data_IF_282938330296
#
_entry.id   IF_282938330296
#
_cell.length_a   1.000
_cell.length_b   1.000
_cell.length_c   1.000
_cell.angle_alpha   90.00
_cell.angle_beta   90.00
_cell.angle_gamma   90.00
#
_symmetry.space_group_name_H-M   'P 1'
#
loop_
_entity.id
_entity.type
_entity.pdbx_description
1 polymer ?
#
# COMPACT_ATOMS: atom_id res chain seq x y z
N UNK A 1 -15.63 -0.91 32.64
CA UNK A 1 -14.14 -0.23 33.14
C UNK A 1 -13.36 0.26 32.06
N UNK A 2 -13.20 1.41 31.60
CA UNK A 2 -12.17 2.25 30.98
C UNK A 2 -11.20 2.72 31.37
N UNK A 3 -10.10 2.66 30.78
CA UNK A 3 -9.05 3.21 31.77
C UNK A 3 -9.13 4.55 31.56
N UNK A 4 -9.63 5.48 32.81
CA UNK A 4 -9.32 6.77 32.97
C UNK A 4 -7.48 7.39 32.87
N UNK A 5 -7.44 8.03 31.66
CA UNK A 5 -6.50 8.34 31.66
C UNK A 5 -6.78 9.90 32.97
N UNK A 6 -5.30 9.74 33.56
CA UNK A 6 -5.55 11.50 34.55
C UNK A 6 -4.76 12.26 33.58
N UNK A 7 -6.00 12.94 33.17
CA UNK A 7 -5.27 14.74 32.94
C UNK A 7 -4.78 15.06 34.23
N UNK A 8 -3.38 15.33 34.26
CA UNK A 8 -2.75 15.93 35.15
C UNK A 8 -3.04 17.06 35.39
N UNK A 9 -3.52 18.34 36.20
CA UNK A 9 -3.96 19.24 35.60
C UNK A 9 -2.73 20.05 36.49
N UNK A 10 -1.74 20.63 35.53
CA UNK A 10 -1.02 21.31 35.67
C UNK A 10 -1.28 22.17 36.78
N UNK A 11 -0.44 22.73 38.09
CA UNK A 11 -0.55 23.46 38.91
C UNK A 11 -0.68 25.07 38.50
N UNK A 12 -1.34 26.12 38.69
CA UNK A 12 -1.51 27.77 38.00
C UNK A 12 -0.70 27.72 39.24
N UNK A 13 0.71 27.83 38.40
CA UNK A 13 2.26 28.80 38.65
C UNK A 13 2.03 30.02 37.83
N UNK A 14 1.70 30.95 38.37
CA UNK A 14 1.63 32.22 37.32
C UNK A 14 2.92 32.84 37.38
N UNK A 15 2.85 33.42 35.60
CA UNK A 15 3.37 34.63 35.42
C UNK A 15 5.27 34.04 35.54
N UNK A 16 5.49 33.49 34.41
CA UNK A 16 6.83 33.93 33.78
C UNK A 16 7.24 33.47 32.26
N UNK A 17 7.20 34.82 31.35
CA UNK A 17 7.15 34.77 30.13
C UNK A 17 8.96 33.68 29.39
N UNK A 18 8.71 32.70 30.20
CA UNK A 18 10.44 32.08 29.72
C UNK A 18 9.29 31.22 28.06
N UNK A 19 9.34 31.73 27.13
CA UNK A 19 9.33 30.97 25.87
C UNK A 19 9.88 30.09 25.96
N UNK A 20 9.19 28.69 25.95
CA UNK A 20 9.89 27.50 25.59
C UNK A 20 10.14 27.44 24.63
N UNK A 21 11.55 27.61 24.23
CA UNK A 21 12.34 27.33 23.27
C UNK A 21 12.66 26.27 23.40
N UNK A 22 11.74 24.94 22.57
CA UNK A 22 11.87 23.20 22.24
C UNK A 22 13.39 23.81 21.70
N UNK A 23 14.49 23.74 22.07
CA UNK A 23 15.81 23.50 21.80
C UNK A 23 15.12 22.13 21.41
N UNK A 24 15.18 21.87 20.07
CA UNK A 24 15.18 20.57 19.10
C UNK A 24 16.88 19.91 19.70
N UNK A 25 16.70 19.47 20.37
CA UNK A 25 18.45 19.22 20.48
C UNK A 25 18.93 17.65 19.89
N UNK A 26 20.28 18.57 18.86
CA UNK A 26 20.03 17.58 17.49
C UNK A 26 20.72 16.27 18.02
N UNK A 27 20.48 15.12 17.78
CA UNK A 27 21.07 14.41 18.32
C UNK A 27 22.87 13.95 18.42
N UNK A 28 23.48 13.63 19.68
CA UNK A 28 24.75 14.01 20.01
C UNK A 28 25.01 12.79 18.81
N UNK A 29 26.03 13.12 17.98
CA UNK A 29 26.32 12.53 16.34
C UNK A 29 27.00 11.27 16.86
N UNK A 30 27.75 10.92 18.07
CA UNK A 30 28.48 9.62 18.60
C UNK A 30 27.82 8.62 18.72
N UNK A 31 26.05 8.47 19.47
CA UNK A 31 25.54 7.12 19.64
C UNK A 31 24.67 7.43 18.35
N UNK A 32 25.39 7.27 17.25
CA UNK A 32 24.95 7.09 15.56
C UNK A 32 24.95 5.38 16.18
N UNK A 33 24.26 4.38 17.27
CA UNK A 33 24.26 3.21 17.46
C UNK A 33 23.90 2.50 15.97
N UNK A 34 24.75 1.64 15.85
CA UNK A 34 24.29 0.91 14.43
C UNK A 34 23.35 0.60 13.98
N UNK A 35 23.42 1.48 12.57
CA UNK A 35 22.52 1.20 11.81
C UNK A 35 22.76 -0.30 11.12
N UNK A 36 22.16 -0.76 12.24
CA UNK A 36 21.94 -2.20 12.16
C UNK A 36 21.51 -2.71 10.81
N UNK A 37 22.21 -3.13 10.14
CA UNK A 37 21.54 -4.04 8.69
C UNK A 37 20.40 -4.01 8.70
N UNK A 38 19.51 -4.13 7.77
CA UNK A 38 18.43 -4.55 7.52
C UNK A 38 18.24 -5.78 7.83
N UNK A 39 17.46 -6.30 8.60
CA UNK A 39 17.98 -7.96 9.20
C UNK A 39 17.57 -8.63 7.39
N UNK A 40 18.41 -9.73 7.31
CA UNK A 40 18.31 -10.44 6.03
C UNK A 40 17.05 -11.15 5.68
N UNK A 41 16.43 -11.29 6.76
CA UNK A 41 14.64 -11.89 6.66
C UNK A 41 13.76 -11.08 6.02
N UNK A 42 13.60 -9.85 5.76
CA UNK A 42 13.47 -8.47 5.65
C UNK A 42 13.63 -8.61 3.76
N UNK A 43 14.39 -9.04 3.32
CA UNK A 43 14.90 -9.14 1.84
C UNK A 43 13.92 -9.85 1.63
N UNK A 44 13.15 -9.82 0.94
CA UNK A 44 11.48 -10.14 -0.02
C UNK A 44 12.27 -11.05 -0.82
N UNK A 45 13.37 -12.03 -1.17
CA UNK A 45 13.36 -12.87 -2.31
C UNK A 45 13.00 -14.33 -2.03
N UNK A 46 11.74 -14.33 -2.47
CA UNK A 46 11.48 -15.75 -2.77
C UNK A 46 11.91 -16.16 -3.97
N UNK A 47 12.63 -17.41 -3.87
CA UNK A 47 13.04 -18.56 -4.86
C UNK A 47 12.21 -19.10 -5.29
N UNK A 48 11.05 -18.62 -6.10
CA UNK A 48 9.98 -19.21 -6.81
C UNK A 48 10.07 -19.07 -8.55
N UNK A 49 9.55 -19.11 -9.57
CA UNK A 49 8.99 -18.80 -10.71
C UNK A 49 9.66 -17.47 -10.88
N UNK A 50 10.25 -17.01 -12.35
CA UNK A 50 10.27 -15.47 -11.82
C UNK A 50 9.61 -15.09 -12.16
N UNK A 51 8.17 -15.12 -12.71
CA UNK A 51 6.61 -14.54 -12.83
C UNK A 51 5.92 -14.50 -11.23
N UNK A 52 6.13 -15.23 -10.94
CA UNK A 52 5.36 -15.54 -9.32
C UNK A 52 6.12 -14.73 -8.33
N UNK A 53 7.55 -14.63 -8.55
CA UNK A 53 8.48 -13.66 -7.95
C UNK A 53 8.18 -12.27 -8.02
N UNK A 54 7.71 -11.82 -9.38
CA UNK A 54 7.62 -10.53 -9.63
C UNK A 54 5.78 -10.52 -9.23
N UNK A 55 5.15 -11.27 -9.39
CA UNK A 55 4.01 -10.98 -8.33
C UNK A 55 3.53 -10.78 -7.01
N UNK A 56 4.85 -11.56 -6.50
CA UNK A 56 4.49 -11.61 -5.24
C UNK A 56 5.31 -10.16 -4.62
N UNK A 57 6.34 -10.08 -5.25
CA UNK A 57 6.92 -8.57 -5.20
C UNK A 57 5.94 -7.48 -5.23
N UNK A 58 5.25 -7.42 -6.26
CA UNK A 58 4.75 -5.87 -6.86
C UNK A 58 3.30 -6.39 -5.49
N UNK A 59 2.66 -7.70 -5.40
CA UNK A 59 1.75 -7.30 -4.67
C UNK A 59 2.16 -7.12 -2.82
N UNK A 60 3.23 -7.43 -2.40
CA UNK A 60 3.94 -6.93 -1.44
C UNK A 60 4.15 -5.56 -1.24
N UNK A 61 4.72 -4.88 -2.44
CA UNK A 61 5.05 -3.38 -2.76
C UNK A 61 3.40 -2.70 -2.45
N UNK A 62 2.52 -2.93 -3.28
CA UNK A 62 0.99 -2.71 -2.79
C UNK A 62 0.58 -2.39 -1.19
N UNK A 63 0.89 -3.99 -0.79
CA UNK A 63 0.36 -4.06 0.23
C UNK A 63 1.12 -3.06 1.05
N UNK A 64 2.71 -2.68 1.40
CA UNK A 64 3.58 -1.81 2.03
C UNK A 64 3.01 -1.02 1.74
N UNK A 65 2.63 0.11 0.21
CA UNK A 65 1.99 1.16 0.37
C UNK A 65 0.49 1.40 0.82
N UNK A 66 -0.17 0.46 0.53
CA UNK A 66 -1.88 0.63 1.36
C UNK A 66 -1.58 0.68 3.26
N UNK A 67 -0.75 -0.38 3.63
CA UNK A 67 -0.70 -0.46 4.80
C UNK A 67 0.04 0.60 5.54
N UNK A 68 1.31 1.36 4.90
CA UNK A 68 2.69 2.00 5.58
C UNK A 68 2.34 3.78 4.40
N UNK A 69 1.84 3.55 3.20
CA UNK A 69 2.20 4.80 2.79
C UNK A 69 3.38 4.70 2.22
N UNK A 70 4.30 3.57 2.44
CA UNK A 70 5.47 3.67 1.95
C UNK A 70 5.57 2.08 0.98
N UNK A 71 6.60 2.25 -0.47
CA UNK A 71 6.42 1.34 -1.03
C UNK A 71 7.78 0.12 -0.72
N UNK A 72 8.90 0.57 0.46
CA UNK A 72 9.86 0.14 1.29
C UNK A 72 9.52 -0.09 2.02
N UNK A 73 9.98 -1.22 3.31
CA UNK A 73 10.16 -1.44 4.52
C UNK A 73 11.58 -0.69 5.25
N UNK A 74 12.65 -0.11 3.98
CA UNK A 74 13.37 0.49 4.28
C UNK A 74 13.41 1.28 4.93
N UNK A 75 12.26 1.99 4.77
CA UNK A 75 11.78 3.79 5.25
C UNK A 75 11.32 3.34 6.50
N UNK A 76 10.42 2.56 6.41
CA UNK A 76 9.94 2.44 7.72
C UNK A 76 11.10 1.66 9.09
N UNK A 77 11.99 1.47 8.71
CA UNK A 77 13.30 0.33 9.48
C UNK A 77 13.94 1.69 10.24
N UNK A 78 14.00 2.60 9.41
CA UNK A 78 14.38 4.00 9.32
C UNK A 78 14.20 4.83 10.40
N UNK A 79 12.74 4.39 10.19
CA UNK A 79 11.68 5.84 11.19
C UNK A 79 11.60 5.27 12.17
N UNK A 80 11.63 3.70 12.57
CA UNK A 80 11.46 2.63 13.59
C UNK A 80 12.67 2.97 14.41
N UNK A 81 13.56 3.36 14.49
CA UNK A 81 14.42 2.89 14.96
C UNK A 81 15.36 4.76 15.15
N UNK A 82 14.93 5.45 14.38
CA UNK A 82 14.67 6.47 15.03
C UNK A 82 14.19 7.40 16.02
N UNK A 83 14.58 8.39 16.31
CA UNK A 83 13.37 9.23 17.25
C UNK A 83 11.80 9.01 17.47
N UNK A 84 11.76 8.76 19.02
CA UNK A 84 10.17 8.52 19.11
C UNK A 84 9.13 9.32 18.60
N UNK A 85 9.63 10.74 18.14
CA UNK A 85 8.62 12.04 17.30
C UNK A 85 8.39 11.21 15.88
N UNK A 86 9.49 10.69 15.35
CA UNK A 86 9.51 10.69 14.04
C UNK A 86 7.92 8.71 13.72
N UNK A 87 8.44 8.15 14.92
CA UNK A 87 7.64 6.83 15.01
C UNK A 87 6.22 7.65 15.24
N UNK A 88 5.75 8.80 16.38
CA UNK A 88 4.70 9.36 16.61
C UNK A 88 3.97 9.73 15.55
N UNK A 89 4.29 10.19 14.55
CA UNK A 89 3.54 10.88 13.45
C UNK A 89 3.63 10.56 12.26
N UNK A 90 4.37 9.42 11.96
CA UNK A 90 3.91 7.82 10.95
C UNK A 90 2.81 7.04 11.47
N UNK A 91 2.87 7.01 12.94
CA UNK A 91 1.56 6.09 13.74
C UNK A 91 0.24 6.87 13.71
N UNK A 92 0.28 8.51 13.90
CA UNK A 92 -1.03 9.25 14.10
C UNK A 92 -1.18 9.61 12.50
N UNK A 93 -0.37 9.33 11.37
CA UNK A 93 -0.76 9.53 10.26
C UNK A 93 -1.44 8.21 9.57
N UNK A 94 -1.23 6.96 10.02
CA UNK A 94 -1.73 5.68 9.77
C UNK A 94 -3.48 5.55 10.79
N UNK A 95 -3.36 5.98 12.08
CA UNK A 95 -4.43 6.02 13.24
C UNK A 95 -5.79 7.31 12.43
N UNK A 96 -5.14 8.20 11.78
CA UNK A 96 -6.42 8.82 11.41
C UNK A 96 -6.70 8.34 10.11
N UNK A 97 -5.80 7.88 9.12
CA UNK A 97 -6.27 7.11 7.86
C UNK A 97 -7.59 6.04 8.60
N UNK A 98 -7.16 5.46 9.58
CA UNK A 98 -8.09 4.02 9.76
C UNK A 98 -8.88 4.65 10.41
N UNK A 99 -8.74 5.38 10.97
CA UNK A 99 -10.33 6.24 11.79
C UNK A 99 -11.52 6.65 10.65
N UNK A 100 -10.73 7.73 10.19
CA UNK A 100 -11.21 8.25 8.82
C UNK A 100 -12.26 6.54 8.12
N UNK A 101 -11.12 5.93 7.36
CA UNK A 101 -12.36 4.57 7.26
C UNK A 101 -13.26 4.13 7.77
N UNK A 102 -13.01 3.53 9.19
CA UNK A 102 -13.93 2.94 9.96
C UNK A 102 -15.00 4.16 10.33
N UNK A 103 -15.01 5.13 9.90
CA UNK A 103 -15.96 6.40 10.28
C UNK A 103 -17.38 5.93 8.71
N UNK A 104 -16.39 6.17 7.88
CA UNK A 104 -16.82 6.17 6.00
C UNK A 104 -17.49 4.44 6.44
N UNK A 105 -16.83 3.26 6.67
CA UNK A 105 -17.74 2.08 7.16
C UNK A 105 -19.02 2.46 7.67
N UNK A 106 -18.79 2.74 8.61
CA UNK A 106 -20.02 2.92 9.49
C UNK A 106 -21.49 3.72 8.50
N UNK A 107 -20.80 5.00 7.62
CA UNK A 107 -22.01 5.13 6.84
C UNK A 107 -22.47 4.43 6.24
N UNK A 108 -21.60 3.52 5.29
CA UNK A 108 -21.86 2.81 4.20
C UNK A 108 -23.06 1.46 5.24
N UNK A 109 -22.33 1.08 6.15
CA UNK A 109 -23.25 0.18 6.72
C UNK A 109 -24.44 0.75 6.91
N UNK A 110 -24.58 2.15 7.13
CA UNK A 110 -25.65 2.48 8.01
C UNK A 110 -27.22 2.62 6.60
N UNK A 111 -26.05 2.85 5.47
CA UNK A 111 -26.82 3.14 4.31
C UNK A 111 -27.42 1.83 3.41
N UNK A 112 -26.45 0.30 3.37
CA UNK A 112 -26.33 -0.88 2.89
C UNK A 112 -28.07 -1.35 3.89
N UNK A 113 -27.47 -1.32 5.26
CA UNK A 113 -28.50 -1.58 6.47
C UNK A 113 -30.47 -1.27 5.72
N UNK A 114 -30.14 0.08 5.65
CA UNK A 114 -31.06 0.79 4.98
C UNK A 114 -32.27 0.28 4.10
N UNK A 115 -31.17 -0.21 2.85
CA UNK A 115 -31.46 -0.65 1.26
C UNK A 115 -31.76 -2.29 1.57
N UNK A 116 -31.20 -2.60 2.69
CA UNK A 116 -31.75 -4.29 3.15
C UNK A 116 -32.76 -4.33 3.77
N UNK A 117 -33.40 -3.37 4.83
CA UNK A 117 -34.83 -3.54 5.43
C UNK A 117 -35.91 -2.78 5.00
N UNK A 118 -35.90 -1.46 3.94
CA UNK A 118 -37.03 -0.97 3.43
C UNK A 118 -37.15 -1.81 2.22
N UNK A 119 -38.43 -1.70 1.48
CA UNK A 119 -39.09 -2.38 0.21
C UNK A 119 -38.73 -0.43 -0.52
N UNK A 120 -38.52 -1.00 -1.79
CA UNK A 120 -38.47 0.06 -2.78
C UNK A 120 -39.84 0.80 -2.85
N UNK A 121 -39.59 2.14 -2.62
CA UNK A 121 -40.77 2.81 -2.64
C UNK A 121 -41.61 3.18 -4.05
N UNK A 122 -40.50 2.87 -5.15
CA UNK A 122 -41.30 2.60 -6.78
C UNK A 122 -40.66 1.60 -7.09
N UNK A 123 -41.30 0.01 -7.32
CA UNK A 123 -40.08 -1.00 -7.68
C UNK A 123 -40.59 -0.81 -9.13
N UNK A 124 -40.56 -0.58 -10.15
CA UNK A 124 -41.01 0.23 -11.66
C UNK A 124 -39.63 1.02 -11.97
N UNK A 125 -39.39 2.17 -11.11
CA UNK A 125 -38.41 2.83 -11.54
C UNK A 125 -37.09 2.40 -10.95
N UNK A 126 -37.03 1.98 -9.72
CA UNK A 126 -36.08 1.16 -9.12
C UNK A 126 -35.80 0.32 -8.36
N UNK A 127 -36.10 -1.09 -9.11
CA UNK A 127 -35.70 -2.26 -8.09
C UNK A 127 -34.65 -2.61 -7.44
N UNK A 128 -34.11 -2.24 -6.36
CA UNK A 128 -33.10 -2.63 -5.76
C UNK A 128 -33.55 -3.85 -5.07
N UNK A 129 -34.58 -4.55 -4.70
CA UNK A 129 -34.99 -6.20 -4.35
C UNK A 129 -34.47 -6.76 -5.44
N UNK A 130 -34.39 -6.59 -6.27
CA UNK A 130 -34.12 -8.13 -7.74
C UNK A 130 -33.28 -9.36 -6.53
N UNK A 131 -32.91 -10.19 -7.35
CA UNK A 131 -32.50 -10.83 -6.73
C UNK A 131 -30.77 -10.58 -6.83
N UNK A 132 -30.47 -10.37 -7.73
CA UNK A 132 -28.71 -9.85 -8.36
C UNK A 132 -28.28 -8.48 -7.43
N UNK A 133 -28.97 -7.83 -7.20
CA UNK A 133 -28.73 -6.68 -6.54
C UNK A 133 -28.99 -6.51 -5.32
N UNK A 134 -29.82 -7.16 -4.51
CA UNK A 134 -29.72 -7.69 -3.21
C UNK A 134 -28.63 -8.93 -2.70
N UNK A 135 -28.02 -9.47 -3.50
CA UNK A 135 -27.18 -10.38 -3.28
C UNK A 135 -25.79 -9.59 -3.07
N UNK A 136 -25.51 -8.66 -4.39
CA UNK A 136 -24.62 -7.78 -4.34
C UNK A 136 -24.54 -6.43 -3.22
N UNK A 137 -25.62 -5.89 -2.34
CA UNK A 137 -25.86 -5.24 -1.47
C UNK A 137 -25.31 -6.02 -0.52
N UNK A 138 -25.86 -7.35 -0.07
CA UNK A 138 -25.56 -8.41 1.19
C UNK A 138 -24.19 -8.68 1.45
N UNK A 139 -23.89 -9.20 0.41
CA UNK A 139 -22.13 -8.92 0.43
C UNK A 139 -21.40 -8.03 0.23
N UNK A 140 -22.11 -6.66 0.00
CA UNK A 140 -21.41 -5.17 0.83
C UNK A 140 -21.56 -5.03 2.42
N UNK A 141 -22.55 -5.54 2.40
CA UNK A 141 -23.22 -5.12 3.87
C UNK A 141 -22.10 -6.08 4.58
N UNK A 142 -22.33 -7.45 4.48
CA UNK A 142 -20.98 -8.20 4.89
C UNK A 142 -19.63 -7.46 5.15
N UNK A 143 -18.89 -7.35 3.85
CA UNK A 143 -17.72 -6.74 3.94
C UNK A 143 -17.40 -5.67 5.08
N UNK A 144 -18.01 -4.51 4.76
CA UNK A 144 -18.11 -3.21 5.70
C UNK A 144 -18.40 -3.84 7.11
N UNK A 145 -19.12 -4.92 7.76
CA UNK A 145 -19.10 -5.36 8.93
C UNK A 145 -17.66 -5.79 9.15
N UNK A 146 -17.12 -6.63 8.33
CA UNK A 146 -15.88 -7.43 8.70
C UNK A 146 -14.75 -6.34 8.51
N UNK A 147 -14.80 -5.01 7.75
CA UNK A 147 -13.84 -4.10 8.11
C UNK A 147 -14.26 -3.17 9.46
N UNK A 148 -14.99 -2.83 9.69
CA UNK A 148 -15.75 -2.10 11.16
C UNK A 148 -14.84 -2.95 12.24
N UNK A 149 -15.01 -4.24 12.15
CA UNK A 149 -14.45 -4.73 13.58
C UNK A 149 -13.21 -5.21 13.08
N UNK A 150 -12.43 -5.09 12.27
CA UNK A 150 -11.24 -5.33 12.26
C UNK A 150 -10.34 -3.80 12.28
N UNK A 151 -10.93 -2.78 11.85
CA UNK A 151 -10.50 -1.43 11.90
C UNK A 151 -10.45 -0.76 12.92
N UNK A 152 -11.90 -1.20 14.28
CA UNK A 152 -12.31 -0.94 15.32
C UNK A 152 -10.88 -1.37 16.26
N UNK A 153 -10.61 -2.84 15.87
CA UNK A 153 -9.48 -3.90 16.67
C UNK A 153 -7.97 -3.33 16.20
N UNK A 154 -8.24 -2.37 14.77
CA UNK A 154 -6.41 -1.88 14.90
C UNK A 154 -6.54 -0.87 15.59
N UNK A 155 -7.50 0.54 15.90
CA UNK A 155 -7.35 1.21 16.14
C UNK A 155 -7.38 1.06 17.84
N UNK A 156 -7.86 0.06 18.01
CA UNK A 156 -7.37 -0.33 19.66
C UNK A 156 -5.87 -0.89 19.83
N UNK A 157 -5.49 -1.66 18.95
CA UNK A 157 -3.87 -2.28 18.97
C UNK A 157 -3.47 -1.08 19.02
N UNK A 158 -3.37 0.10 17.66
CA UNK A 158 -2.36 1.00 17.58
C UNK A 158 -2.48 2.10 18.61
N UNK A 159 -3.13 1.88 19.56
CA UNK A 159 -3.37 3.03 20.65
C UNK A 159 -2.39 2.74 21.93
N UNK A 160 -1.88 1.38 21.57
CA UNK A 160 -1.12 1.12 22.60
C UNK A 160 0.24 0.23 22.48
N UNK A 161 0.16 0.62 20.73
CA UNK A 161 1.27 0.24 20.05
C UNK A 161 2.73 0.79 20.64
N UNK A 162 4.03 0.26 21.26
CA UNK A 162 5.03 1.03 21.18
C UNK A 162 5.89 0.74 20.05
N UNK A 163 6.79 1.82 19.89
CA UNK A 163 7.73 1.44 18.86
C UNK A 163 8.69 0.48 19.08
N UNK A 164 9.15 0.29 20.04
CA UNK A 164 10.08 -1.13 20.19
C UNK A 164 8.95 -2.33 20.26
N UNK A 165 7.85 -2.05 20.67
CA UNK A 165 7.22 -3.77 20.66
C UNK A 165 6.82 -3.99 19.28
N UNK A 166 6.37 -3.08 18.45
CA UNK A 166 6.07 -2.77 16.81
C UNK A 166 7.21 -3.73 16.31
N UNK A 167 8.19 -2.84 16.48
CA UNK A 167 9.47 -3.37 16.19
C UNK A 167 9.77 -4.97 16.26
N UNK A 168 9.94 -4.66 17.33
CA UNK A 168 9.98 -6.51 17.56
C UNK A 168 8.57 -7.75 17.54
N UNK A 169 7.67 -6.94 17.50
CA UNK A 169 6.56 -8.05 17.06
C UNK A 169 6.89 -8.46 15.32
N UNK A 170 6.93 -6.90 14.58
CA UNK A 170 6.98 -7.02 13.03
C UNK A 170 8.81 -7.87 12.78
N UNK A 171 9.26 -7.20 13.76
CA UNK A 171 11.08 -8.25 13.33
C UNK A 171 11.33 -9.80 13.46
N UNK A 172 10.21 -10.13 14.33
CA UNK A 172 10.44 -11.49 14.80
C UNK A 172 10.28 -12.56 13.36
N UNK A 173 9.68 -12.26 12.39
CA UNK A 173 9.69 -13.05 11.54
C UNK A 173 8.85 -12.82 9.65
N UNK A 174 9.51 -13.32 8.35
CA UNK A 174 8.90 -13.04 7.62
C UNK A 174 6.89 -13.13 7.44
N UNK A 175 6.62 -14.17 7.99
CA UNK A 175 5.22 -14.51 8.02
C UNK A 175 4.59 -13.29 8.68
N UNK A 176 5.00 -13.03 10.37
CA UNK A 176 4.59 -12.20 10.85
C UNK A 176 4.32 -10.74 10.55
N UNK A 177 5.63 -10.19 9.61
CA UNK A 177 5.65 -9.02 8.96
C UNK A 177 4.52 -9.22 7.72
N UNK A 178 4.17 -10.48 7.22
CA UNK A 178 3.05 -10.17 5.98
C UNK A 178 1.76 -10.52 6.57
N UNK A 179 1.78 -10.91 7.55
CA UNK A 179 0.39 -11.00 8.49
C UNK A 179 -0.48 -9.61 9.18
N UNK A 180 1.19 -8.89 9.40
CA UNK A 180 0.69 -7.95 10.48
C UNK A 180 0.52 -6.63 9.06
N UNK A 181 1.00 -6.77 7.54
CA UNK A 181 0.69 -6.27 6.58
C UNK A 181 -0.58 -5.77 6.12
N UNK A 182 -1.30 -7.49 6.39
CA UNK A 182 -2.15 -8.07 5.75
C UNK A 182 -3.73 -7.51 6.49
N UNK A 183 -3.69 -7.34 7.98
CA UNK A 183 -4.08 -6.69 9.12
C UNK A 183 -4.82 -5.19 8.93
N UNK A 184 -3.44 -4.47 8.39
CA UNK A 184 -3.01 -2.97 8.61
C UNK A 184 -3.81 -2.56 7.13
N UNK A 185 -3.46 -3.77 6.00
CA UNK A 185 -4.15 -3.15 4.59
C UNK A 185 -5.60 -3.25 4.49
N UNK A 186 -6.02 -4.45 5.05
CA UNK A 186 -7.43 -5.01 5.49
C UNK A 186 -8.72 -4.36 5.29
N UNK A 187 -8.57 -3.35 6.02
CA UNK A 187 -9.99 -2.03 6.60
C UNK A 187 -9.86 -1.31 5.00
N UNK A 188 -8.39 -0.91 4.01
CA UNK A 188 -8.46 0.05 3.24
C UNK A 188 -9.06 -1.37 1.79
N UNK A 189 -8.78 -2.70 1.88
CA UNK A 189 -8.78 -3.30 0.94
C UNK A 189 -10.29 -3.79 0.60
N UNK A 190 -10.89 -3.85 2.10
CA UNK A 190 -12.24 -4.32 2.37
C UNK A 190 -12.90 -2.96 2.28
N UNK A 191 -13.00 -1.53 2.67
CA UNK A 191 -14.31 -1.01 2.82
C UNK A 191 -13.95 -0.25 0.48
N UNK A 192 -13.01 -0.50 -0.13
CA UNK A 192 -13.25 -0.27 -1.69
C UNK A 192 -13.57 -1.54 -2.16
N UNK A 193 -13.31 -2.56 -2.05
CA UNK A 193 -13.92 -3.52 -2.55
C UNK A 193 -15.69 -4.03 -2.16
N UNK A 194 -15.65 -3.67 -1.00
CA UNK A 194 -17.36 -3.44 -0.55
C UNK A 194 -18.25 -1.98 -1.39
N UNK A 195 -17.36 -1.27 -1.15
CA UNK A 195 -17.99 0.12 -2.25
C UNK A 195 -18.13 -0.22 -3.20
N UNK A 196 -17.55 -0.66 -4.16
CA UNK A 196 -17.20 -1.43 -5.70
C UNK A 196 -18.53 -2.17 -6.07
N UNK A 197 -18.88 -3.60 -4.57
CA UNK A 197 -19.85 -4.38 -5.27
C UNK A 197 -21.28 -3.85 -4.82
N UNK A 198 -21.52 -2.50 -3.77
CA UNK A 198 -22.22 -2.04 -3.44
C UNK A 198 -22.87 -1.14 -5.17
N UNK A 199 -21.23 -0.34 -5.27
CA UNK A 199 -22.17 0.00 -6.96
C UNK A 199 -22.00 -0.66 -8.12
N UNK A 200 -21.87 -1.27 -7.93
CA UNK A 200 -22.34 -3.09 -8.77
C UNK A 200 -24.03 -3.28 -8.50
N UNK A 201 -24.04 -3.68 -7.13
CA UNK A 201 -25.60 -3.48 -7.32
C UNK A 201 -26.75 -2.52 -7.67
N UNK A 202 -26.05 -1.41 -7.39
CA UNK A 202 -26.87 -0.39 -7.80
C UNK A 202 -27.29 -0.23 -9.34
N UNK A 203 -26.11 -0.37 -10.04
CA UNK A 203 -25.87 -0.21 -11.68
C UNK A 203 -26.74 -1.81 -11.80
N UNK A 204 -26.81 -2.72 -11.52
CA UNK A 204 -27.70 -2.96 -11.92
C UNK A 204 -29.35 -3.34 -11.43
N UNK A 205 -29.37 -2.58 -10.18
CA UNK A 205 -30.82 -2.26 -10.18
C UNK A 205 -31.27 -1.21 -11.58
N UNK A 206 -30.20 -0.18 -11.87
CA UNK A 206 -30.46 0.81 -12.52
C UNK A 206 -30.49 0.35 -13.77
N UNK A 207 -29.71 -0.59 -14.18
CA UNK A 207 -29.97 -1.60 -15.76
C UNK A 207 -31.23 -2.27 -15.97
N UNK A 208 -32.05 -2.51 -14.69
CA UNK A 208 -33.33 -3.38 -14.83
C UNK A 208 -34.56 -1.98 -14.87
N UNK A 209 -34.18 -0.88 -14.97
CA UNK A 209 -35.26 0.60 -14.49
C UNK A 209 -35.38 0.44 -16.41
N UNK A 210 -36.89 1.17 -16.25
CA UNK A 210 -37.87 1.35 -17.55
C UNK A 210 -37.40 2.67 -17.85
N UNK A 211 -36.68 3.36 -16.78
CA UNK A 211 -36.48 4.97 -17.52
C UNK A 211 -35.25 5.13 -18.00
N UNK A 212 -34.95 5.36 -18.97
CA UNK A 212 -33.62 5.75 -19.79
C UNK A 212 -32.80 6.78 -18.84
N UNK A 213 -33.24 7.97 -18.03
CA UNK A 213 -32.93 8.75 -17.47
C UNK A 213 -31.97 7.95 -15.93
N UNK A 214 -32.19 7.51 -15.41
CA UNK A 214 -31.85 6.02 -14.00
C UNK A 214 -30.64 5.77 -14.61
N UNK A 215 -30.63 5.25 -15.63
CA UNK A 215 -30.14 4.19 -16.21
C UNK A 215 -28.50 5.00 -16.90
N UNK A 216 -28.80 5.90 -17.62
CA UNK A 216 -28.05 6.85 -18.18
C UNK A 216 -26.75 7.10 -16.59
N UNK A 217 -27.52 7.86 -15.72
CA UNK A 217 -27.22 8.43 -14.25
C UNK A 217 -26.66 7.44 -13.64
N UNK A 218 -27.04 6.05 -13.94
CA UNK A 218 -26.14 4.63 -12.92
C UNK A 218 -24.84 4.92 -13.50
N UNK A 219 -24.92 4.69 -14.66
CA UNK A 219 -23.53 4.68 -15.84
C UNK A 219 -22.34 5.78 -15.38
N UNK A 220 -23.25 6.89 -15.48
CA UNK A 220 -22.15 8.15 -15.13
C UNK A 220 -21.73 7.87 -13.41
N UNK A 221 -22.44 7.93 -12.85
CA UNK A 221 -21.71 7.94 -11.41
C UNK A 221 -20.83 6.94 -11.35
N UNK A 222 -21.01 6.04 -11.88
CA UNK A 222 -19.87 4.60 -11.71
C UNK A 222 -18.63 5.32 -12.49
N UNK A 223 -18.82 5.83 -13.82
CA UNK A 223 -17.65 6.35 -14.12
C UNK A 223 -16.98 7.05 -14.00
N UNK A 224 -17.52 7.85 -13.11
CA UNK A 224 -16.25 9.27 -12.20
C UNK A 224 -15.82 8.55 -11.48
N UNK A 225 -15.54 7.54 -10.82
CA UNK A 225 -14.27 6.64 -9.86
C UNK A 225 -13.98 6.09 -10.48
N UNK A 226 -14.27 5.24 -11.78
CA UNK A 226 -13.60 4.50 -12.16
C UNK A 226 -12.54 5.47 -13.41
N UNK A 227 -12.76 6.82 -13.57
CA UNK A 227 -11.69 7.57 -14.59
C UNK A 227 -11.18 8.58 -13.06
N UNK A 228 -11.42 8.44 -11.60
CA UNK A 228 -10.30 8.91 -10.45
C UNK A 228 -9.24 7.85 -10.57
N UNK A 229 -9.49 6.36 -10.13
CA UNK A 229 -8.04 5.36 -10.18
C UNK A 229 -7.13 5.97 -11.24
N UNK A 230 -6.87 5.93 -13.23
CA UNK A 230 -6.23 6.39 -13.53
C UNK A 230 -5.12 7.52 -13.75
N UNK A 231 -6.24 8.50 -12.81
CA UNK A 231 -5.67 9.94 -12.53
C UNK A 231 -5.10 9.96 -11.35
N UNK A 232 -5.26 9.03 -9.98
CA UNK A 232 -4.38 9.13 -8.85
C UNK A 232 -3.56 8.04 -9.39
N UNK A 233 -3.66 7.00 -10.00
CA UNK A 233 -2.65 6.08 -10.38
C UNK A 233 -1.39 7.15 -11.05
N UNK A 234 -1.78 8.00 -11.78
CA UNK A 234 -1.05 8.78 -12.81
C UNK A 234 0.04 9.63 -12.04
N UNK A 235 -0.89 10.06 -11.01
CA UNK A 235 0.07 11.54 -9.99
C UNK A 235 0.81 10.58 -9.18
N UNK A 236 0.73 9.49 -8.93
CA UNK A 236 1.16 8.74 -8.04
C UNK A 236 2.47 7.75 -8.57
N UNK A 237 2.40 7.56 -9.56
CA UNK A 237 3.08 6.58 -11.13
C UNK A 237 4.54 7.86 -10.93
N UNK A 238 3.76 9.16 -10.47
CA UNK A 238 5.34 10.47 -11.30
C UNK A 238 6.21 10.46 -10.52
N UNK A 239 5.80 9.84 -9.35
CA UNK A 239 7.16 9.40 -8.21
C UNK A 239 7.28 7.86 -8.40
N UNK A 240 6.61 6.82 -8.58
CA UNK A 240 7.20 5.97 -8.71
C UNK A 240 8.05 5.24 -10.02
N UNK A 241 7.69 6.92 -10.84
CA UNK A 241 8.36 6.39 -12.42
C UNK A 241 9.98 6.49 -12.61
N UNK A 242 10.29 7.70 -11.38
CA UNK A 242 11.40 7.73 -11.11
C UNK A 242 11.97 6.21 -10.80
N UNK A 243 11.46 5.79 -9.96
CA UNK A 243 11.91 4.04 -8.98
C UNK A 243 12.15 2.56 -10.05
N UNK A 244 11.14 3.44 -10.98
CA UNK A 244 10.89 2.13 -12.34
C UNK A 244 11.53 2.59 -13.51
N UNK A 245 12.06 3.56 -13.68
CA UNK A 245 13.17 3.88 -14.50
C UNK A 245 14.59 2.71 -13.77
N UNK A 246 14.47 3.61 -12.63
CA UNK A 246 16.28 3.04 -11.94
C UNK A 246 15.67 1.54 -11.72
N UNK A 247 14.80 0.81 -11.24
CA UNK A 247 14.45 -0.60 -10.94
C UNK A 247 14.29 -1.83 -13.06
N UNK A 248 13.67 -0.99 -13.60
CA UNK A 248 13.30 -2.12 -14.66
C UNK A 248 14.31 -1.15 -16.29
N UNK A 249 14.93 0.26 -15.77
CA UNK A 249 15.47 0.44 -16.70
C UNK A 249 16.90 0.51 -16.70
N UNK A 250 17.54 -0.07 -15.67
CA UNK A 250 19.38 -0.97 -15.60
C UNK A 250 18.96 -2.39 -15.83
N UNK A 251 18.19 -3.37 -15.60
CA UNK A 251 18.28 -4.65 -16.15
C UNK A 251 18.11 -5.08 -17.52
N UNK A 252 17.08 -4.24 -18.26
CA UNK A 252 16.74 -3.68 -19.64
C UNK A 252 17.88 -3.03 -20.22
N UNK A 253 18.59 -1.96 -20.42
CA UNK A 253 19.73 -2.07 -20.68
C UNK A 253 21.06 -2.75 -20.85
N UNK A 254 20.78 -3.52 -19.44
CA UNK A 254 21.99 -4.49 -19.85
C UNK A 254 21.53 -5.70 -20.51
N UNK A 255 20.41 -6.25 -20.05
CA UNK A 255 20.27 -7.49 -21.21
C UNK A 255 19.88 -6.93 -22.76
N UNK A 256 19.65 -5.45 -22.98
CA UNK A 256 19.73 -5.05 -24.29
C UNK A 256 21.42 -4.93 -24.83
N UNK A 257 21.96 -4.26 -23.71
CA UNK A 257 23.27 -4.70 -24.22
C UNK A 257 24.42 -5.17 -23.88
N UNK A 258 24.26 -6.63 -23.38
CA UNK A 258 24.37 -7.58 -23.84
C UNK A 258 23.93 -8.34 -25.05
N UNK A 259 22.85 -8.42 -25.13
CA UNK A 259 22.36 -9.18 -26.93
C UNK A 259 23.00 -7.79 -27.81
N UNK A 260 23.26 -6.78 -27.72
CA UNK A 260 23.79 -6.17 -29.07
C UNK A 260 25.60 -6.38 -28.58
N UNK A 261 26.03 -7.00 -27.96
CA UNK A 261 27.35 -7.21 -27.75
C UNK A 261 27.74 -8.30 -28.00
N UNK A 262 26.95 -9.28 -28.30
CA UNK A 262 26.29 -10.25 -28.49
C UNK A 262 26.28 -10.96 -30.44
N UNK A 263 25.30 -9.89 -30.56
CA UNK A 263 25.29 -9.28 -32.03
C UNK A 263 26.69 -9.01 -33.18
N UNK A 264 27.32 -7.99 -31.99
CA UNK A 264 28.16 -7.33 -32.72
C UNK A 264 29.16 -8.57 -32.88
N UNK A 265 29.71 -9.81 -31.91
CA UNK A 265 29.89 -10.65 -31.95
C UNK A 265 30.37 -11.84 -33.16
N UNK A 266 28.62 -11.23 -33.58
CA UNK A 266 28.56 -12.42 -34.65
C UNK A 266 28.15 -12.06 -35.85
N UNK A 267 27.91 -10.64 -36.15
CA UNK A 267 28.12 -9.81 -37.35
C UNK A 267 29.77 -9.40 -38.02
N UNK A 268 30.85 -9.50 -36.63
CA UNK A 268 31.98 -9.32 -36.80
C UNK A 268 32.40 -10.47 -38.00
N UNK A 269 33.09 -9.96 -39.35
CA UNK A 269 32.95 -10.55 -40.64
C UNK A 269 34.25 -11.72 -40.35
N UNK A 270 34.33 -12.75 -40.25
CA UNK A 270 35.33 -13.89 -40.30
C UNK A 270 36.46 -13.50 -40.91
N UNK A 271 36.35 -12.55 -42.03
CA UNK A 271 37.41 -12.14 -42.77
C UNK A 271 38.75 -11.70 -42.33
N UNK A 272 39.87 -12.17 -41.72
CA UNK A 272 40.95 -12.09 -41.50
C UNK A 272 42.09 -12.45 -40.61
N UNK A 273 41.82 -14.07 -40.24
CA UNK A 273 42.46 -15.26 -40.11
C UNK A 273 43.59 -15.95 -41.19
N UNK A 274 43.81 -15.02 -41.57
CA UNK A 274 44.80 -15.40 -42.79
C UNK A 274 45.71 -15.01 -43.57
N UNK A 275 47.25 -14.31 -42.85
CA UNK A 275 48.28 -14.12 -43.97
C UNK A 275 49.20 -13.03 -42.72
N UNK A 276 50.63 -14.10 -42.68
CA UNK A 276 51.37 -13.61 -42.24
C UNK A 276 51.68 -14.08 -40.56
N UNK A 277 52.45 -15.01 -40.45
CA UNK A 277 53.60 -15.47 -39.11
C UNK A 277 54.31 -16.73 -39.87
N UNK A 278 55.05 -16.25 -41.39
CA UNK A 278 56.16 -17.12 -41.17
C UNK A 278 57.19 -16.75 -39.98
N UNK A 279 57.19 -17.61 -39.17
CA UNK A 279 58.29 -17.60 -37.63
C UNK A 279 59.64 -17.82 -38.17
N UNK A 280 60.67 -17.38 -38.30
CA UNK A 280 61.83 -17.67 -39.01
C UNK A 280 62.61 -18.86 -37.89
N UNK A 281 62.68 -19.62 -38.79
CA UNK A 281 63.55 -20.87 -37.35
C UNK A 281 65.17 -20.24 -36.98
N UNK A 282 65.49 -20.25 -36.03
CA UNK A 282 67.01 -19.71 -35.44
C UNK A 282 67.64 -21.24 -35.42
N UNK A 283 69.16 -20.50 -36.43
CA UNK A 283 69.91 -21.59 -36.64
C UNK A 283 71.04 -21.83 -35.36
N UNK A 284 71.21 -22.73 -34.90
CA UNK A 284 71.81 -22.78 -33.46
C UNK A 284 73.28 -23.57 -34.17
N UNK A 285 74.02 -22.20 -33.27
CA UNK A 285 75.80 -22.60 -33.24
C UNK A 285 75.68 -22.76 -32.04
#
# INVERSE_FOLDING_TARGET
>A
MLPTYYICEAPDTASDNHALRFTVRKPKRDDARRRDALPPWWKFEVNVTPLLNAALQIAFRILCLIALGHANLEDLWVICNSDEDSWLDIKDRLWNRINTITIVAGLLLGSTAAFLTTTPPTPDLFDYSARSSYRCILLSFGLTIGCLIVGSAMLFVMAKCQAEWFCKTMMGSRLRVCCTLIIIAYPFFCIGVSTTIFSFGFLLAGWHSHDPLLRTGCVFLLLVPCLMIPLFMYTQMRGLRHTWRTLVGTPVKNAVARLHSKLRWWLKPRGQAGTGALRSIPSRH
#
